data_IF_627520281620
#
_entry.id   IF_627520281620
#
_cell.length_a   1.000
_cell.length_b   1.000
_cell.length_c   1.000
_cell.angle_alpha   90.00
_cell.angle_beta   90.00
_cell.angle_gamma   90.00
#
_symmetry.space_group_name_H-M   'P 1'
#
loop_
_entity.id
_entity.type
_entity.pdbx_description
1 polymer ?
#
# COMPACT_ATOMS: atom_id res chain seq x y z
N UNK A 1 15.68 -13.27 -31.24
CA UNK A 1 15.65 -13.82 -29.87
C UNK A 1 17.16 -14.14 -29.78
N UNK A 2 17.11 -12.58 -28.54
CA UNK A 2 18.61 -12.79 -28.11
C UNK A 2 18.68 -11.44 -26.90
N UNK A 3 17.07 -11.17 -26.37
CA UNK A 3 16.85 -10.78 -25.12
C UNK A 3 16.73 -11.01 -23.40
N UNK A 4 16.80 -12.32 -23.91
CA UNK A 4 16.78 -12.98 -22.67
C UNK A 4 18.20 -13.49 -22.05
N UNK A 5 19.18 -13.85 -22.79
CA UNK A 5 20.46 -14.56 -22.42
C UNK A 5 21.29 -13.35 -21.86
N UNK A 6 20.97 -11.93 -22.18
CA UNK A 6 21.65 -10.54 -21.12
C UNK A 6 21.29 -10.06 -20.10
N UNK A 7 19.85 -10.77 -19.85
CA UNK A 7 19.12 -10.45 -19.13
C UNK A 7 19.63 -11.70 -17.69
N UNK A 8 20.09 -13.19 -17.74
CA UNK A 8 20.47 -13.78 -17.36
C UNK A 8 21.87 -13.00 -17.13
N UNK A 9 22.64 -13.10 -18.06
CA UNK A 9 24.20 -12.69 -17.84
C UNK A 9 24.11 -11.77 -16.61
N UNK A 10 23.36 -10.86 -17.05
CA UNK A 10 23.53 -9.23 -15.71
C UNK A 10 22.92 -9.89 -14.04
N UNK A 11 22.34 -10.75 -14.20
CA UNK A 11 21.82 -11.40 -12.84
C UNK A 11 22.65 -12.56 -12.29
N UNK A 12 23.64 -12.85 -13.31
CA UNK A 12 24.60 -13.72 -12.70
C UNK A 12 25.45 -12.67 -11.89
N UNK A 13 25.90 -11.10 -12.73
CA UNK A 13 26.79 -10.48 -11.75
C UNK A 13 26.77 -9.71 -10.75
N UNK A 14 25.31 -9.23 -10.18
CA UNK A 14 24.47 -9.13 -9.38
C UNK A 14 24.62 -10.41 -7.89
N UNK A 15 24.76 -11.64 -8.89
CA UNK A 15 24.91 -12.43 -7.14
C UNK A 15 26.09 -12.62 -6.72
N UNK A 16 27.14 -12.24 -7.16
CA UNK A 16 28.45 -12.12 -6.59
C UNK A 16 28.46 -10.74 -5.82
N UNK A 17 27.41 -10.86 -4.58
CA UNK A 17 27.94 -9.99 -3.59
C UNK A 17 28.40 -8.65 -4.11
N UNK A 18 28.17 -7.74 -4.40
CA UNK A 18 29.06 -6.46 -5.13
C UNK A 18 28.43 -5.24 -4.13
N UNK A 19 29.02 -4.80 -2.85
CA UNK A 19 28.11 -3.72 -1.96
C UNK A 19 27.79 -2.58 -3.01
N UNK A 20 26.77 -2.45 -3.13
CA UNK A 20 26.07 -0.67 -3.78
C UNK A 20 27.45 0.38 -3.40
N UNK A 21 27.27 0.66 -1.74
CA UNK A 21 28.17 1.97 -1.40
C UNK A 21 29.51 2.38 -2.18
N UNK A 22 30.34 0.56 -3.12
CA UNK A 22 31.44 1.31 -3.61
C UNK A 22 31.43 1.94 -5.15
N UNK A 23 30.55 1.93 -5.62
CA UNK A 23 30.24 2.28 -6.75
C UNK A 23 30.03 4.00 -7.35
N UNK A 24 29.44 4.47 -5.73
CA UNK A 24 28.84 6.16 -6.16
C UNK A 24 29.92 6.90 -6.06
N UNK A 25 31.81 6.74 -6.29
CA UNK A 25 32.58 7.32 -6.10
C UNK A 25 33.43 7.11 -7.11
N UNK A 26 33.48 6.12 -7.70
CA UNK A 26 34.49 5.82 -9.12
C UNK A 26 34.74 6.26 -10.26
N UNK A 27 35.78 6.97 -10.72
CA UNK A 27 35.58 7.63 -12.08
C UNK A 27 35.50 6.68 -13.26
N UNK A 28 35.12 6.87 -14.39
CA UNK A 28 35.09 6.56 -15.79
C UNK A 28 36.30 5.11 -15.93
N UNK A 29 37.17 5.58 -15.77
CA UNK A 29 38.45 4.65 -15.74
C UNK A 29 38.40 3.88 -14.79
N UNK A 30 38.13 3.71 -13.94
CA UNK A 30 38.07 2.80 -12.56
C UNK A 30 36.47 1.94 -12.96
N UNK A 31 35.56 2.11 -13.64
CA UNK A 31 34.62 1.62 -14.02
C UNK A 31 34.74 0.38 -15.47
N UNK A 32 35.79 1.48 -16.24
CA UNK A 32 36.59 0.75 -17.60
C UNK A 32 36.95 -1.15 -17.35
N UNK A 33 38.06 -0.01 -16.26
CA UNK A 33 39.00 -1.64 -15.86
C UNK A 33 38.48 -2.49 -15.16
N UNK A 34 37.19 -2.50 -14.03
CA UNK A 34 36.36 -3.39 -13.53
C UNK A 34 35.58 -4.27 -14.53
N UNK A 35 35.16 -3.62 -15.30
CA UNK A 35 34.97 -4.24 -16.80
C UNK A 35 35.92 -5.65 -17.66
N UNK A 36 36.72 -4.88 -17.91
CA UNK A 36 37.83 -6.05 -18.27
C UNK A 36 38.34 -7.03 -17.61
N UNK A 37 38.50 -6.23 -16.16
CA UNK A 37 39.12 -7.62 -15.45
C UNK A 37 37.12 -8.50 -14.88
N UNK A 38 36.66 -8.27 -15.47
CA UNK A 38 34.82 -9.46 -15.30
C UNK A 38 34.85 -10.30 -16.51
N UNK A 39 35.67 -9.39 -17.73
CA UNK A 39 35.82 -9.71 -19.00
C UNK A 39 36.99 -11.64 -19.00
N UNK A 40 37.93 -10.92 -18.36
CA UNK A 40 38.74 -11.81 -18.08
C UNK A 40 39.00 -13.30 -17.18
N UNK A 41 38.02 -12.67 -15.99
CA UNK A 41 37.49 -13.52 -15.41
C UNK A 41 36.63 -14.66 -16.02
N UNK A 42 35.69 -14.09 -16.74
CA UNK A 42 35.12 -14.77 -17.20
C UNK A 42 35.50 -15.72 -18.63
N UNK A 43 36.31 -15.56 -18.83
CA UNK A 43 37.41 -16.21 -19.83
C UNK A 43 38.20 -17.45 -19.16
N UNK A 44 38.73 -17.09 -18.05
CA UNK A 44 39.55 -17.71 -17.14
C UNK A 44 38.68 -19.26 -16.29
N UNK A 45 37.55 -18.48 -15.94
CA UNK A 45 36.07 -19.49 -15.73
C UNK A 45 35.78 -20.37 -17.28
N UNK A 46 35.65 -19.78 -18.44
CA UNK A 46 35.50 -21.00 -19.42
C UNK A 46 36.36 -22.12 -19.67
N UNK A 47 37.73 -20.88 -19.37
CA UNK A 47 39.12 -22.05 -19.96
C UNK A 47 39.32 -23.31 -18.45
N UNK A 48 38.85 -22.89 -17.13
CA UNK A 48 38.75 -23.95 -15.80
C UNK A 48 37.26 -24.69 -16.39
N UNK A 49 36.39 -24.57 -16.77
CA UNK A 49 35.38 -25.06 -16.82
C UNK A 49 35.58 -26.88 -18.20
N UNK A 50 36.43 -26.41 -19.02
CA UNK A 50 36.72 -27.66 -19.67
C UNK A 50 35.74 -28.14 -20.68
N UNK A 51 34.73 -27.10 -21.51
CA UNK A 51 34.24 -26.89 -22.59
C UNK A 51 34.65 -27.38 -23.83
N UNK A 52 35.07 -28.57 -24.28
CA UNK A 52 35.64 -28.93 -25.88
C UNK A 52 34.95 -28.54 -26.23
N UNK A 53 34.52 -27.54 -27.00
CA UNK A 53 33.62 -27.60 -28.48
C UNK A 53 34.52 -28.63 -29.25
N UNK A 54 33.76 -29.56 -29.84
CA UNK A 54 34.36 -30.52 -30.91
C UNK A 54 34.58 -29.62 -32.16
N UNK A 55 35.56 -30.01 -32.91
CA UNK A 55 35.92 -29.50 -33.92
C UNK A 55 34.85 -29.98 -34.91
N UNK A 56 33.99 -29.57 -35.52
CA UNK A 56 32.87 -29.40 -36.57
C UNK A 56 33.11 -27.44 -37.43
N UNK A 57 33.51 -28.24 -38.82
CA UNK A 57 34.27 -27.18 -39.14
C UNK A 57 33.74 -25.69 -39.84
N UNK A 58 32.23 -25.33 -39.23
CA UNK A 58 31.59 -24.65 -39.30
C UNK A 58 31.06 -22.98 -38.50
N UNK A 59 32.55 -23.16 -38.11
CA UNK A 59 32.56 -22.40 -36.74
C UNK A 59 33.32 -21.34 -37.01
N UNK A 60 34.14 -20.77 -38.09
CA UNK A 60 35.02 -19.95 -37.81
C UNK A 60 34.14 -18.26 -38.56
N UNK A 61 33.03 -18.93 -38.84
CA UNK A 61 31.91 -17.49 -39.55
C UNK A 61 31.35 -16.81 -38.62
N UNK A 62 31.11 -17.17 -37.82
CA UNK A 62 30.06 -16.89 -36.70
C UNK A 62 30.87 -15.51 -35.44
N UNK A 63 32.21 -16.18 -35.37
CA UNK A 63 33.21 -15.10 -34.67
C UNK A 63 33.41 -13.59 -35.27
N UNK A 64 33.79 -13.70 -36.58
CA UNK A 64 34.02 -12.45 -37.54
C UNK A 64 32.83 -11.69 -37.75
N UNK A 65 31.56 -12.15 -37.70
CA UNK A 65 30.25 -11.58 -37.60
C UNK A 65 30.20 -11.02 -36.34
N UNK A 66 30.14 -11.68 -34.86
CA UNK A 66 30.09 -11.02 -34.03
C UNK A 66 31.18 -9.71 -33.85
N UNK A 67 32.59 -10.25 -33.62
CA UNK A 67 33.48 -8.87 -33.99
C UNK A 67 33.14 -7.52 -34.72
N UNK A 68 32.92 -7.79 -36.20
CA UNK A 68 32.37 -7.10 -37.38
C UNK A 68 31.23 -5.86 -36.43
N UNK A 69 29.90 -7.03 -35.84
CA UNK A 69 28.96 -6.14 -35.59
C UNK A 69 29.38 -5.32 -34.63
N UNK A 70 30.25 -5.04 -33.56
CA UNK A 70 30.34 -5.09 -32.26
C UNK A 70 31.20 -3.17 -32.71
N UNK A 71 32.19 -3.68 -33.75
CA UNK A 71 33.00 -2.37 -34.27
C UNK A 71 32.01 -1.61 -35.45
N UNK A 72 30.98 -1.87 -35.88
CA UNK A 72 30.32 -0.96 -36.47
C UNK A 72 29.36 -0.34 -36.06
N UNK A 73 29.28 -0.51 -34.46
CA UNK A 73 27.81 0.24 -33.60
C UNK A 73 28.39 1.37 -33.08
N UNK A 74 29.80 1.84 -33.60
CA UNK A 74 30.46 2.98 -33.79
C UNK A 74 29.66 4.41 -34.04
N UNK A 75 28.47 4.38 -34.41
CA UNK A 75 27.50 5.37 -34.46
C UNK A 75 27.41 5.99 -33.01
N UNK A 76 27.56 7.64 -33.22
CA UNK A 76 27.61 7.57 -31.57
C UNK A 76 25.86 7.62 -31.24
N UNK A 77 25.81 6.72 -30.03
CA UNK A 77 24.62 7.27 -29.38
C UNK A 77 24.53 7.91 -29.10
N UNK A 78 24.08 9.22 -29.42
CA UNK A 78 24.03 10.64 -29.17
C UNK A 78 22.35 11.03 -28.73
N UNK A 79 21.75 10.10 -28.60
CA UNK A 79 20.46 9.67 -27.66
C UNK A 79 21.51 9.76 -26.30
N UNK A 80 20.76 10.70 -25.84
CA UNK A 80 20.56 10.87 -24.30
C UNK A 80 19.91 9.46 -23.74
N UNK A 81 21.17 8.23 -23.53
CA UNK A 81 20.55 7.37 -22.88
C UNK A 81 20.27 8.50 -21.58
N UNK A 82 19.57 9.29 -21.25
CA UNK A 82 19.18 9.56 -19.71
C UNK A 82 18.89 8.28 -19.22
N UNK A 83 20.12 7.98 -18.47
CA UNK A 83 19.71 7.26 -16.92
C UNK A 83 18.68 7.50 -16.44
N UNK A 84 18.20 6.38 -16.41
CA UNK A 84 16.70 6.66 -15.70
C UNK A 84 16.92 7.45 -14.64
N UNK A 85 16.15 9.00 -14.77
CA UNK A 85 17.10 9.65 -14.07
C UNK A 85 16.50 9.53 -12.50
N UNK A 86 17.49 9.76 -11.97
CA UNK A 86 16.96 9.03 -10.06
C UNK A 86 15.35 10.03 -9.61
N UNK A 87 14.52 8.71 -9.67
CA UNK A 87 13.48 9.52 -9.01
C UNK A 87 13.47 10.61 -7.92
N UNK A 88 13.49 11.89 -7.79
CA UNK A 88 13.59 12.58 -7.18
C UNK A 88 12.17 12.69 -6.36
N UNK A 89 12.01 11.69 -5.80
CA UNK A 89 10.65 11.53 -5.38
C UNK A 89 10.99 11.83 -3.91
N UNK A 90 10.05 12.50 -3.09
CA UNK A 90 10.42 12.94 -1.81
C UNK A 90 9.94 11.66 -0.89
N UNK A 91 10.74 11.54 0.70
CA UNK A 91 10.92 10.36 1.39
C UNK A 91 10.13 10.93 2.32
N UNK A 92 8.64 10.97 2.60
CA UNK A 92 7.36 11.14 3.25
C UNK A 92 7.38 10.03 4.51
N UNK A 93 7.64 10.70 5.79
CA UNK A 93 7.33 9.25 6.74
C UNK A 93 6.14 9.79 7.26
N UNK A 94 5.02 8.75 7.74
CA UNK A 94 3.85 8.14 8.24
C UNK A 94 4.12 7.87 9.76
N UNK A 95 4.18 8.65 11.20
CA UNK A 95 4.51 8.13 12.10
C UNK A 95 2.83 8.49 13.35
N UNK A 96 2.68 7.24 13.74
CA UNK A 96 1.08 6.98 14.66
C UNK A 96 1.94 6.83 15.92
N UNK A 97 1.38 7.54 16.82
CA UNK A 97 1.62 7.32 18.16
C UNK A 97 0.49 7.00 19.08
N UNK A 98 0.38 5.86 20.18
CA UNK A 98 -0.48 6.43 21.26
C UNK A 98 -0.27 7.30 22.56
N UNK A 99 -1.05 7.92 22.93
CA UNK A 99 -1.03 8.37 24.21
C UNK A 99 0.04 7.92 25.35
N UNK A 100 0.06 6.56 24.93
CA UNK A 100 0.56 6.11 26.11
C UNK A 100 2.82 5.78 25.90
N UNK A 101 2.77 5.79 24.70
CA UNK A 101 4.01 5.81 24.32
C UNK A 101 4.42 7.15 23.56
N UNK A 102 5.42 8.39 24.45
CA UNK A 102 5.72 9.19 24.43
C UNK A 102 7.09 9.29 23.39
N UNK A 103 7.66 7.80 22.78
CA UNK A 103 9.02 8.09 22.18
C UNK A 103 8.63 8.17 20.69
N UNK A 104 8.41 9.41 20.28
CA UNK A 104 7.83 9.45 18.81
C UNK A 104 9.35 9.41 17.82
N UNK A 105 10.46 9.70 18.85
CA UNK A 105 11.56 9.93 18.08
C UNK A 105 12.71 8.77 17.85
N UNK A 106 12.46 7.49 18.29
CA UNK A 106 12.64 6.17 18.02
C UNK A 106 11.64 5.53 16.63
N UNK A 107 10.81 5.86 16.37
CA UNK A 107 10.54 5.41 15.02
C UNK A 107 10.77 6.37 13.87
N UNK A 108 11.24 5.45 13.16
CA UNK A 108 11.71 5.88 11.27
C UNK A 108 13.56 6.22 11.96
N UNK A 109 13.69 6.66 13.13
CA UNK A 109 14.92 7.30 13.37
C UNK A 109 16.45 6.53 12.55
N UNK A 110 16.99 6.81 11.55
CA UNK A 110 17.71 7.04 10.66
C UNK A 110 17.36 6.61 9.40
N UNK A 111 16.08 7.26 8.87
CA UNK A 111 15.72 7.43 7.56
C UNK A 111 15.19 9.01 7.60
N UNK A 112 16.25 9.47 6.87
CA UNK A 112 16.21 10.88 5.85
C UNK A 112 14.53 11.41 5.21
N UNK A 113 13.97 12.03 6.08
CA UNK A 113 12.68 12.39 5.73
C UNK A 113 12.50 13.56 5.40
N UNK A 114 11.61 13.97 3.98
CA UNK A 114 11.41 15.21 3.48
C UNK A 114 10.51 16.20 4.42
N UNK A 115 9.16 15.52 4.50
CA UNK A 115 8.11 15.73 5.04
C UNK A 115 7.75 14.52 5.75
N UNK A 116 7.17 14.74 7.08
CA UNK A 116 6.46 14.50 8.41
C UNK A 116 5.21 14.32 8.80
N UNK A 117 4.21 13.25 8.97
CA UNK A 117 3.34 12.99 9.47
C UNK A 117 2.75 12.97 10.06
N UNK A 118 2.11 13.42 11.76
CA UNK A 118 2.13 12.31 13.32
C UNK A 118 0.89 12.55 13.48
N UNK A 119 0.17 11.20 13.63
CA UNK A 119 -1.16 11.15 14.23
C UNK A 119 -0.99 10.53 15.71
N UNK A 120 -2.01 11.19 16.09
CA UNK A 120 -1.57 11.54 17.93
C UNK A 120 -3.08 10.57 17.85
N UNK A 121 -3.11 9.02 18.33
CA UNK A 121 -4.22 8.15 18.52
C UNK A 121 -4.65 8.75 20.19
N UNK A 122 -5.70 9.82 20.16
CA UNK A 122 -6.92 10.08 21.22
C UNK A 122 -7.77 8.70 21.29
N UNK A 123 -8.14 7.71 22.21
CA UNK A 123 -8.95 6.22 22.30
C UNK A 123 -10.19 6.42 22.01
N UNK A 124 -10.09 7.33 21.03
CA UNK A 124 -11.87 7.57 20.51
C UNK A 124 -11.16 7.94 18.95
N UNK A 125 -10.28 8.50 18.15
CA UNK A 125 -10.58 9.51 16.72
C UNK A 125 -10.81 8.15 16.00
N UNK A 126 -11.64 8.33 15.39
CA UNK A 126 -11.87 7.51 14.19
C UNK A 126 -11.72 8.08 12.99
N UNK A 127 -11.33 9.08 12.45
CA UNK A 127 -10.12 10.09 11.75
C UNK A 127 -9.27 9.83 11.27
N UNK A 128 -8.77 9.63 10.29
CA UNK A 128 -6.94 9.85 10.25
C UNK A 128 -6.47 11.20 9.60
N UNK A 129 -6.67 12.37 9.77
CA UNK A 129 -6.79 13.14 9.20
C UNK A 129 -4.89 13.47 8.41
N UNK A 130 -3.86 13.16 9.16
CA UNK A 130 -2.61 13.11 9.04
C UNK A 130 -2.10 11.67 7.99
N UNK A 131 -3.04 10.21 8.13
CA UNK A 131 -2.98 9.62 7.41
C UNK A 131 -3.04 10.22 5.49
N UNK A 132 -4.26 10.73 5.57
CA UNK A 132 -5.21 10.93 4.80
C UNK A 132 -4.31 12.29 3.53
N UNK A 133 -3.53 13.55 4.36
CA UNK A 133 -2.75 14.23 4.31
C UNK A 133 -1.18 13.73 3.30
N UNK A 134 -1.00 12.92 4.00
CA UNK A 134 0.20 12.21 3.79
C UNK A 134 0.21 12.17 2.24
N UNK A 135 -1.16 11.17 2.12
CA UNK A 135 -1.23 10.05 0.92
C UNK A 135 -1.83 11.28 -0.21
N UNK A 136 -2.55 12.26 -0.04
CA UNK A 136 -2.70 13.88 -0.98
C UNK A 136 -1.35 14.38 -1.07
N UNK A 137 -0.49 14.34 -0.47
CA UNK A 137 0.85 15.04 -0.83
C UNK A 137 1.68 14.05 -1.44
N UNK A 138 1.61 13.15 -1.47
CA UNK A 138 2.11 12.24 -2.43
C UNK A 138 2.46 11.97 -3.90
N UNK A 139 3.06 12.40 -4.83
CA UNK A 139 3.52 12.04 -6.82
C UNK A 139 3.83 11.06 -6.51
N UNK A 140 3.67 10.72 -7.66
CA UNK A 140 4.62 9.71 -8.60
C UNK A 140 6.40 9.93 -8.55
N UNK A 141 6.31 9.04 -7.82
CA UNK A 141 7.95 8.83 -7.55
C UNK A 141 8.31 8.86 -5.99
N UNK A 142 7.35 9.25 -5.37
CA UNK A 142 7.66 9.68 -4.06
C UNK A 142 7.25 8.39 -3.39
N UNK A 143 8.61 7.87 -2.17
CA UNK A 143 8.39 7.17 -1.28
C UNK A 143 7.90 7.57 0.42
N UNK A 144 6.35 6.43 0.81
CA UNK A 144 5.91 6.72 1.51
C UNK A 144 6.46 5.88 2.98
N UNK A 145 6.99 6.16 3.42
CA UNK A 145 8.05 5.41 4.83
C UNK A 145 7.15 5.16 6.36
N UNK A 146 6.79 3.88 6.47
CA UNK A 146 5.84 3.50 7.88
C UNK A 146 6.28 3.06 8.68
N UNK A 147 6.97 3.10 9.80
CA UNK A 147 6.98 2.15 10.83
C UNK A 147 7.01 0.34 10.81
N UNK A 148 5.82 0.49 11.04
CA UNK A 148 5.32 -1.11 11.03
C UNK A 148 3.97 -1.07 10.38
N UNK A 149 3.04 -2.12 9.81
CA UNK A 149 1.71 -2.86 9.65
C UNK A 149 0.84 -2.07 10.31
N UNK A 150 1.06 -2.36 11.71
CA UNK A 150 0.02 -1.90 12.73
C UNK A 150 -0.17 -0.21 12.81
N UNK A 151 0.75 0.04 12.19
CA UNK A 151 0.41 1.79 12.26
C UNK A 151 -0.79 2.37 11.13
N UNK A 152 -0.77 1.38 10.32
CA UNK A 152 -1.90 1.70 9.30
C UNK A 152 -3.52 0.62 9.50
N UNK A 153 -2.87 -0.76 10.12
CA UNK A 153 -4.04 -1.48 10.35
C UNK A 153 -4.79 -0.80 11.61
N UNK A 154 -6.19 -0.83 11.25
CA UNK A 154 -7.27 -0.76 12.37
C UNK A 154 -7.96 -1.53 12.53
N UNK A 155 -8.63 -1.92 10.76
CA UNK A 155 -9.82 -2.77 10.73
C UNK A 155 -9.38 -4.32 10.52
N UNK A 156 -8.18 -4.79 11.09
CA UNK A 156 -7.29 -5.62 10.36
C UNK A 156 -6.44 -5.34 9.34
N UNK A 157 -6.47 -6.35 8.72
CA UNK A 157 -4.83 -6.59 7.40
C UNK A 157 -5.48 -5.75 5.94
N UNK A 158 -6.57 -5.51 5.52
CA UNK A 158 -7.50 -5.26 4.59
C UNK A 158 -7.07 -3.30 4.40
N UNK A 159 -6.74 -2.88 5.51
CA UNK A 159 -6.53 -1.03 5.61
C UNK A 159 -5.32 -0.87 4.64
N UNK A 160 -4.21 -2.23 5.11
CA UNK A 160 -2.97 -1.93 4.43
C UNK A 160 -2.95 -2.23 3.16
N UNK A 161 -3.62 -3.69 2.54
CA UNK A 161 -3.71 -3.74 1.36
C UNK A 161 -4.49 -2.58 0.65
N UNK A 162 -5.46 -1.99 0.77
CA UNK A 162 -5.72 -0.88 0.45
C UNK A 162 -5.25 0.26 0.09
N UNK A 163 -4.37 0.66 1.13
CA UNK A 163 -3.01 1.81 1.22
C UNK A 163 -2.10 1.35 0.36
N UNK A 164 -1.65 0.34 0.19
CA UNK A 164 -0.76 -0.43 -1.07
C UNK A 164 -1.31 -0.34 -2.02
N UNK A 165 -2.55 -0.82 -2.44
CA UNK A 165 -3.21 -0.63 -4.07
C UNK A 165 -3.18 0.83 -4.51
N UNK A 166 -3.53 1.61 -3.46
CA UNK A 166 -4.03 3.22 -3.93
C UNK A 166 -2.58 4.03 -4.06
N UNK A 167 -1.73 3.79 -3.81
CA UNK A 167 -0.27 4.40 -3.64
C UNK A 167 0.58 4.12 -4.84
N UNK A 168 0.67 2.42 -4.74
CA UNK A 168 1.11 1.82 -5.74
C UNK A 168 0.34 2.79 -7.25
N UNK A 169 -1.09 2.71 -6.90
CA UNK A 169 -1.71 2.99 -8.31
C UNK A 169 -1.24 4.31 -8.86
N UNK A 170 -0.90 5.43 -8.01
CA UNK A 170 -0.41 6.76 -7.86
C UNK A 170 0.80 6.48 -8.29
N UNK A 171 1.91 5.37 -8.43
CA UNK A 171 3.44 5.28 -8.56
C UNK A 171 4.49 5.89 -7.50
N UNK A 172 3.45 5.68 -6.17
CA UNK A 172 4.25 5.91 -5.21
C UNK A 172 4.82 4.27 -4.84
N UNK A 173 6.03 4.54 -3.57
CA UNK A 173 6.96 3.24 -3.45
C UNK A 173 6.28 3.10 -1.98
N UNK A 174 5.68 2.68 -1.34
CA UNK A 174 5.76 1.83 0.29
C UNK A 174 6.59 1.35 0.88
N UNK A 175 7.15 1.63 2.08
CA UNK A 175 8.54 1.01 2.67
C UNK A 175 8.14 0.68 4.21
N UNK A 176 7.48 -0.47 4.46
CA UNK A 176 7.53 -0.83 6.19
C UNK A 176 8.58 -0.93 6.75
N UNK A 177 8.98 -0.48 7.69
CA UNK A 177 10.37 -0.42 8.40
C UNK A 177 10.37 -2.31 9.00
N UNK A 178 9.70 -2.30 9.38
CA UNK A 178 9.72 -3.69 10.52
C UNK A 178 9.43 -4.80 10.02
N UNK A 179 8.72 -4.27 9.22
CA UNK A 179 8.87 -5.75 9.16
C UNK A 179 9.72 -6.15 7.29
N UNK A 180 10.63 -5.35 7.16
CA UNK A 180 11.17 -4.89 5.67
C UNK A 180 10.73 -5.35 4.60
N UNK A 181 9.44 -4.71 4.64
CA UNK A 181 8.30 -4.97 3.16
C UNK A 181 8.73 -3.39 2.20
N UNK A 182 8.43 -3.73 1.45
CA UNK A 182 9.06 -2.17 -0.09
C UNK A 182 8.18 -2.77 -0.27
N UNK A 183 6.83 -2.02 -1.22
CA UNK A 183 5.85 -1.88 -2.42
C UNK A 183 5.61 -0.91 -3.23
N UNK A 184 6.12 -1.41 -4.51
CA UNK A 184 6.81 -0.19 -5.08
C UNK A 184 6.31 -0.61 -7.01
N UNK A 185 5.61 0.34 -7.68
CA UNK A 185 5.11 0.12 -8.98
C UNK A 185 6.21 0.85 -10.20
N UNK A 186 7.32 0.95 -9.92
CA UNK A 186 8.05 2.06 -10.46
C UNK A 186 8.84 0.86 -12.00
N UNK A 187 8.26 -0.64 -12.27
CA UNK A 187 8.63 -0.30 -13.41
C UNK A 187 7.26 -0.75 -14.34
N UNK A 188 5.92 -0.15 -13.70
CA UNK A 188 4.71 -0.21 -14.23
C UNK A 188 3.89 -1.91 -13.72
N UNK A 189 4.46 -2.55 -13.27
CA UNK A 189 4.33 -3.59 -12.16
C UNK A 189 4.71 -4.34 -10.99
N UNK A 190 4.40 -4.51 -10.10
CA UNK A 190 4.99 -5.16 -8.55
C UNK A 190 6.06 -6.25 -9.30
N UNK A 191 6.90 -6.64 -8.12
CA UNK A 191 7.02 -7.81 -8.69
C UNK A 191 6.49 -9.24 -7.91
N UNK A 192 6.67 -10.18 -8.30
CA UNK A 192 5.98 -11.18 -8.00
C UNK A 192 5.81 -11.91 -6.37
N UNK A 193 6.99 -11.17 -5.59
CA UNK A 193 7.23 -11.67 -4.17
C UNK A 193 6.26 -10.33 -4.00
N UNK A 194 6.02 -9.24 -3.90
CA UNK A 194 5.43 -7.97 -3.83
C UNK A 194 3.94 -8.46 -3.55
N UNK A 195 3.37 -8.99 -4.87
CA UNK A 195 2.14 -9.13 -5.16
C UNK A 195 1.98 -10.61 -4.43
N UNK A 196 2.43 -11.45 -4.21
CA UNK A 196 2.38 -12.56 -2.97
C UNK A 196 2.43 -12.37 -1.82
N UNK A 197 2.81 -11.42 -0.88
CA UNK A 197 3.04 -10.67 0.45
C UNK A 197 1.35 -10.51 0.82
N UNK A 198 1.23 -9.61 -0.82
CA UNK A 198 -0.16 -8.59 -0.39
C UNK A 198 -1.33 -9.73 -0.75
N UNK A 199 -1.25 -10.78 -1.51
CA UNK A 199 -2.31 -11.43 -1.87
C UNK A 199 -2.60 -12.05 -0.75
N UNK A 200 -1.10 -12.78 0.10
CA UNK A 200 -1.56 -13.31 1.51
C UNK A 200 -2.15 -12.28 2.44
N UNK A 201 -1.73 -11.00 2.87
CA UNK A 201 -2.55 -10.19 3.12
C UNK A 201 -4.41 -9.98 2.77
N UNK A 202 -4.65 -9.66 1.55
CA UNK A 202 -5.56 -9.38 1.45
C UNK A 202 -6.58 -11.35 1.95
N UNK A 203 -5.78 -12.31 1.69
CA UNK A 203 -6.80 -13.59 2.02
C UNK A 203 -6.88 -13.60 3.42
N UNK A 204 -5.97 -13.11 4.72
CA UNK A 204 -5.94 -12.65 5.70
C UNK A 204 -7.45 -12.39 5.85
N UNK A 205 -6.84 -10.58 5.69
CA UNK A 205 -7.96 -9.73 5.93
C UNK A 205 -9.62 -10.07 5.64
N UNK A 206 -9.75 -11.22 4.45
CA UNK A 206 -10.93 -11.53 4.55
C UNK A 206 -11.47 -12.75 5.28
N UNK A 207 -10.24 -13.33 5.56
CA UNK A 207 -10.51 -14.25 6.97
C UNK A 207 -10.64 -13.76 8.09
N UNK A 208 -10.31 -12.51 8.52
CA UNK A 208 -10.89 -12.00 9.65
C UNK A 208 -12.31 -11.11 9.25
N UNK A 209 -12.47 -10.43 8.78
CA UNK A 209 -13.83 -10.31 8.03
C UNK A 209 -15.08 -11.19 8.50
N UNK A 210 -14.76 -12.67 8.32
CA UNK A 210 -15.65 -13.76 7.73
C UNK A 210 -15.94 -14.00 9.53
N UNK A 211 -14.72 -14.10 10.43
CA UNK A 211 -14.77 -14.68 11.07
C UNK A 211 -15.25 -13.60 12.53
N UNK A 212 -15.32 -12.47 12.13
CA UNK A 212 -16.05 -11.09 13.05
C UNK A 212 -17.12 -11.23 12.60
N UNK A 213 -17.93 -11.17 11.75
CA UNK A 213 -18.77 -11.66 11.03
C UNK A 213 -20.26 -12.80 11.56
N UNK A 214 -19.64 -13.85 11.59
CA UNK A 214 -19.29 -15.38 11.71
C UNK A 214 -19.99 -15.22 13.97
N UNK A 215 -18.58 -14.93 14.44
CA UNK A 215 -19.29 -14.70 15.83
C UNK A 215 -20.08 -13.35 16.19
N UNK A 216 -20.40 -12.39 15.09
CA UNK A 216 -21.70 -11.52 15.64
C UNK A 216 -23.04 -12.56 15.30
N UNK A 217 -22.94 -13.06 14.77
CA UNK A 217 -24.17 -13.74 13.99
C UNK A 217 -24.46 -14.92 15.06
N UNK A 218 -24.09 -15.60 15.29
CA UNK A 218 -23.70 -16.78 16.83
C UNK A 218 -24.13 -15.33 17.83
N UNK A 219 -23.79 -14.45 18.09
CA UNK A 219 -23.91 -13.48 19.20
C UNK A 219 -25.84 -12.68 19.10
N UNK A 220 -26.23 -12.66 18.13
CA UNK A 220 -27.52 -12.33 17.24
C UNK A 220 -28.49 -13.41 17.70
N UNK A 221 -27.90 -14.89 16.98
CA UNK A 221 -28.68 -16.18 17.66
C UNK A 221 -28.68 -16.35 18.91
N UNK A 222 -27.75 -16.11 19.82
CA UNK A 222 -28.16 -16.11 21.34
C UNK A 222 -28.98 -15.48 21.76
N UNK A 223 -28.55 -14.04 21.41
CA UNK A 223 -29.39 -13.15 21.83
C UNK A 223 -31.00 -13.15 21.89
N UNK A 224 -31.52 -13.54 20.34
CA UNK A 224 -32.88 -13.97 19.63
C UNK A 224 -33.25 -15.07 20.75
N UNK A 225 -32.54 -16.37 21.11
CA UNK A 225 -33.03 -17.47 21.38
C UNK A 225 -33.51 -16.75 23.02
N UNK A 226 -32.50 -15.67 24.01
CA UNK A 226 -33.00 -15.17 24.56
C UNK A 226 -33.80 -14.33 25.19
N UNK A 227 -34.57 -14.52 23.83
CA UNK A 227 -36.08 -13.07 23.70
C UNK A 227 -35.77 -11.55 23.90
N UNK A 228 -34.35 -11.48 23.49
CA UNK A 228 -33.53 -10.01 23.52
C UNK A 228 -34.75 -9.44 22.54
N UNK A 229 -34.89 -8.03 22.91
CA UNK A 229 -35.02 -7.15 21.31
C UNK A 229 -34.14 -6.57 20.01
N UNK A 230 -34.05 -7.22 19.58
CA UNK A 230 -33.11 -6.91 18.13
C UNK A 230 -33.51 -5.72 17.16
N UNK A 231 -32.66 -4.49 17.24
CA UNK A 231 -32.69 -3.27 16.58
C UNK A 231 -33.79 -2.37 17.35
N UNK A 232 -34.01 -1.11 16.75
CA UNK A 232 -35.11 -0.20 17.48
C UNK A 232 -35.81 -0.63 18.40
N UNK A 233 -36.25 -0.33 19.83
CA UNK A 233 -37.27 -0.05 20.07
C UNK A 233 -38.56 0.25 19.58
N UNK A 234 -39.71 -0.93 19.42
CA UNK A 234 -40.65 -0.50 18.99
C UNK A 234 -41.22 0.13 20.35
N UNK A 235 -41.99 1.82 19.71
CA UNK A 235 -42.99 2.75 20.29
C UNK A 235 -42.26 3.91 20.44
N UNK A 236 -43.54 4.89 20.23
CA UNK A 236 -42.59 6.35 20.64
C UNK A 236 -42.36 6.47 21.86
N UNK A 237 -41.81 7.41 22.42
CA UNK A 237 -41.82 7.80 23.78
C UNK A 237 -43.36 8.78 24.41
N UNK A 238 -43.99 8.78 23.82
CA UNK A 238 -45.11 10.04 23.71
C UNK A 238 -46.24 8.97 23.21
N UNK A 239 -46.97 8.83 24.21
CA UNK A 239 -47.98 7.90 24.27
C UNK A 239 -49.01 8.19 23.04
N UNK A 240 -50.46 7.12 22.87
CA UNK A 240 -51.77 7.95 22.12
C UNK A 240 -52.42 8.76 22.95
N UNK A 241 -52.64 8.55 24.73
CA UNK A 241 -53.42 9.60 25.25
C UNK A 241 -52.56 11.10 24.76
N UNK A 242 -51.01 11.45 25.28
CA UNK A 242 -50.44 12.42 25.24
C UNK A 242 -50.66 13.01 23.99
N UNK A 243 -50.92 12.31 22.49
CA UNK A 243 -51.08 12.89 21.10
C UNK A 243 -52.21 13.32 21.14
N UNK A 244 -53.34 12.31 21.76
CA UNK A 244 -54.81 13.08 21.79
C UNK A 244 -55.07 14.44 22.75
N UNK A 245 -54.02 14.25 23.90
CA UNK A 245 -54.58 15.69 24.28
C UNK A 245 -53.68 17.00 23.81
N UNK A 246 -53.08 16.41 23.41
CA UNK A 246 -51.53 17.20 22.20
C UNK A 246 -52.49 17.98 21.16
N UNK A 247 -53.66 16.98 20.79
CA UNK A 247 -53.97 17.76 19.30
C UNK A 247 -55.41 18.40 19.80
N UNK A 248 -56.14 18.01 21.02
CA UNK A 248 -57.55 19.03 21.58
C UNK A 248 -56.92 19.93 22.15
N UNK A 249 -55.44 20.38 23.01
CA UNK A 249 -55.36 21.49 23.34
C UNK A 249 -55.01 22.15 22.00
N UNK A 250 -54.20 21.52 20.75
CA UNK A 250 -54.01 21.70 19.34
C UNK A 250 -54.91 22.85 19.03
N UNK A 251 -56.00 22.44 19.43
CA UNK A 251 -57.68 22.76 18.15
C UNK A 251 -57.70 24.11 18.66
N UNK A 252 -57.25 24.39 20.26
CA UNK A 252 -57.63 25.84 20.99
C UNK A 252 -56.92 27.05 20.47
N UNK A 253 -55.50 25.93 20.14
CA UNK A 253 -54.23 27.68 19.75
C UNK A 253 -54.75 27.08 18.18
N UNK A 254 -55.59 27.00 17.66
CA UNK A 254 -55.57 26.53 16.10
C UNK A 254 -54.13 26.24 15.34
N UNK A 255 -53.33 25.15 16.20
CA UNK A 255 -52.40 24.74 15.49
C UNK A 255 -52.50 23.31 14.96
N UNK A 256 -51.88 23.32 13.68
CA UNK A 256 -51.96 22.42 12.59
C UNK A 256 -51.16 20.93 13.18
N UNK A 257 -52.02 20.29 12.74
CA UNK A 257 -51.41 18.54 13.00
C UNK A 257 -49.58 18.42 13.31
N UNK A 258 -48.82 19.12 11.81
CA UNK A 258 -47.57 19.23 11.83
C UNK A 258 -47.40 19.77 12.99
N UNK A 259 -47.23 21.26 13.44
CA UNK A 259 -47.04 21.97 14.56
C UNK A 259 -47.17 21.14 16.19
N UNK A 260 -48.54 20.36 16.38
CA UNK A 260 -48.34 19.31 17.48
C UNK A 260 -47.46 18.53 17.17
N UNK A 261 -47.16 17.52 16.56
CA UNK A 261 -46.17 16.49 16.07
C UNK A 261 -44.87 17.52 16.58
N UNK A 262 -44.44 18.45 15.90
CA UNK A 262 -43.29 19.38 16.59
C UNK A 262 -43.65 19.43 17.76
N UNK A 263 -44.59 20.39 18.31
CA UNK A 263 -44.65 20.38 20.00
C UNK A 263 -44.10 18.92 21.03
N UNK A 264 -44.95 17.74 20.39
CA UNK A 264 -44.32 16.47 20.84
C UNK A 264 -42.77 16.20 20.98
N UNK A 265 -42.15 16.54 20.02
CA UNK A 265 -40.85 16.60 19.52
C UNK A 265 -40.82 14.90 18.84
N UNK A 266 -41.93 14.29 17.97
CA UNK A 266 -42.40 13.11 17.13
C UNK A 266 -42.14 14.16 15.53
N UNK A 267 -41.65 12.86 14.81
CA UNK A 267 -42.32 13.15 12.95
C UNK A 267 -43.45 12.90 13.27
N UNK A 268 -44.42 13.64 11.94
CA UNK A 268 -45.64 13.54 11.58
C UNK A 268 -46.11 12.25 11.18
N UNK A 269 -45.04 11.61 10.77
CA UNK A 269 -45.41 10.66 10.29
C UNK A 269 -45.47 9.22 11.49
N UNK A 270 -45.11 9.55 12.49
CA UNK A 270 -45.25 9.45 14.11
C UNK A 270 -46.28 8.95 14.76
N UNK A 271 -46.82 10.52 14.64
CA UNK A 271 -48.32 10.89 15.27
C UNK A 271 -49.51 10.28 14.46
N UNK A 272 -49.37 10.48 13.51
CA UNK A 272 -50.54 9.28 12.52
C UNK A 272 -50.29 7.87 13.02
N UNK A 273 -49.07 7.32 12.85
CA UNK A 273 -49.01 6.06 13.49
C UNK A 273 -49.40 5.16 14.77
N UNK A 274 -49.36 6.57 15.18
CA UNK A 274 -49.97 7.04 17.22
C UNK A 274 -51.19 6.51 17.02
N UNK A 275 -51.79 7.86 16.32
CA UNK A 275 -53.57 7.41 15.78
C UNK A 275 -53.95 6.36 15.64
N UNK A 276 -52.95 5.36 14.62
CA UNK A 276 -53.83 4.66 13.70
C UNK A 276 -53.93 3.41 14.32
N UNK A 277 -53.14 2.99 15.56
CA UNK A 277 -52.60 2.00 16.14
C UNK A 277 -53.73 2.05 16.96
#
# INVERSE_FOLDING_TARGET
>A
MYGDDVLEAWNVVVGIGVNKKSYQEKSREDFKEDCLNLSKLFHEAESAIGYRVEDDNDGDSLLSETYETVNTVSEPLNETFETPCAHTGQHIGYIRVSTVDQKTDRQLAGVELDKRYEEKVSASTIKRPQLEAAKDFCREGDTLHIHSLDRVCRSGAGDAVSLVEEMNAKGVTIVFHKEGMTFSNHYGAMNAAQKGVLSILASVAEMERGLIRERQLEGIAVAKAKGKHMGRPKGSKVSKADVVAALEAGKQEELTKAQVAKKLGIGRATLYRILNQ
#
